data_IF_974100757056
#
_entry.id   IF_974100757056
#
_cell.length_a   1.000
_cell.length_b   1.000
_cell.length_c   1.000
_cell.angle_alpha   90.00
_cell.angle_beta   90.00
_cell.angle_gamma   90.00
#
_symmetry.space_group_name_H-M   'P 1'
#
loop_
_entity.id
_entity.type
_entity.pdbx_description
1 polymer ?
#
# COMPACT_ATOMS: atom_id res chain seq x y z
N UNK A 1 38.14 -72.55 37.99
CA UNK A 1 39.06 -71.81 39.13
C UNK A 1 38.73 -70.33 39.33
N UNK A 2 38.26 -70.12 40.79
CA UNK A 2 38.31 -69.12 42.12
C UNK A 2 38.04 -68.13 41.31
N UNK A 3 37.09 -67.53 41.92
CA UNK A 3 36.40 -66.28 42.96
C UNK A 3 36.10 -65.19 42.32
N UNK A 4 35.01 -63.97 42.52
CA UNK A 4 34.36 -64.34 43.77
C UNK A 4 33.67 -63.05 43.99
N UNK A 5 32.16 -63.07 44.26
CA UNK A 5 31.33 -62.66 44.56
C UNK A 5 30.93 -60.54 44.57
N UNK A 6 29.95 -60.40 45.21
CA UNK A 6 28.75 -61.05 45.70
C UNK A 6 27.57 -59.59 45.62
N UNK A 7 26.31 -59.43 45.01
CA UNK A 7 25.25 -59.96 45.86
C UNK A 7 24.57 -59.10 46.91
N UNK A 8 23.33 -57.61 46.61
CA UNK A 8 22.39 -58.55 47.35
C UNK A 8 21.47 -56.40 47.44
N UNK A 9 20.36 -56.36 47.25
CA UNK A 9 19.03 -57.25 48.01
C UNK A 9 17.77 -56.51 47.35
N UNK A 10 16.69 -57.43 46.76
CA UNK A 10 15.50 -57.17 46.46
C UNK A 10 15.10 -55.69 47.31
N UNK A 11 13.40 -55.48 46.59
CA UNK A 11 12.05 -55.36 47.58
C UNK A 11 11.32 -54.82 46.39
N UNK A 12 10.24 -55.64 46.40
CA UNK A 12 9.01 -55.18 45.72
C UNK A 12 8.20 -54.30 46.40
N UNK A 13 7.27 -53.71 45.13
CA UNK A 13 5.58 -53.00 45.50
C UNK A 13 5.14 -52.85 44.15
N UNK A 14 3.79 -53.12 44.66
CA UNK A 14 2.55 -53.18 43.41
C UNK A 14 2.21 -52.31 43.25
N UNK A 15 1.58 -51.98 41.68
CA UNK A 15 0.50 -51.38 41.19
C UNK A 15 0.15 -51.22 39.75
N UNK A 16 -0.41 -51.95 39.17
CA UNK A 16 -1.93 -52.13 38.79
C UNK A 16 -2.15 -50.84 38.07
N UNK A 17 -2.38 -51.03 36.84
CA UNK A 17 -3.20 -49.99 35.67
C UNK A 17 -3.64 -48.76 35.72
N UNK A 18 -3.14 -48.06 34.60
CA UNK A 18 -3.98 -47.45 33.83
C UNK A 18 -3.69 -46.67 32.43
N UNK A 19 -4.39 -47.73 31.67
CA UNK A 19 -4.39 -46.95 29.61
C UNK A 19 -5.50 -45.59 30.30
N UNK A 20 -4.38 -44.85 29.87
CA UNK A 20 -5.27 -43.32 29.71
C UNK A 20 -4.86 -42.80 28.11
N UNK A 21 -5.88 -42.48 27.21
CA UNK A 21 -5.23 -41.95 26.08
C UNK A 21 -5.93 -40.48 26.59
N UNK A 22 -4.61 -39.59 26.20
CA UNK A 22 -4.66 -38.20 26.42
C UNK A 22 -4.17 -37.78 24.89
N UNK A 23 -5.99 -37.44 24.90
CA UNK A 23 -6.22 -36.64 24.11
C UNK A 23 -6.60 -35.46 24.97
N UNK A 24 -5.31 -34.40 24.78
CA UNK A 24 -5.30 -33.24 25.28
C UNK A 24 -4.85 -32.72 24.28
N UNK A 25 -4.93 -31.18 23.65
CA UNK A 25 -6.01 -30.50 23.92
C UNK A 25 -6.15 -30.06 22.40
N UNK A 26 -7.81 -29.70 22.01
CA UNK A 26 -7.73 -28.81 20.99
C UNK A 26 -7.52 -27.40 21.51
N UNK A 27 -6.44 -26.85 20.81
CA UNK A 27 -6.40 -25.45 20.88
C UNK A 27 -7.51 -24.98 19.89
N UNK A 28 -8.77 -24.83 20.91
CA UNK A 28 -9.66 -23.81 20.82
C UNK A 28 -8.79 -22.38 20.92
N UNK A 29 -8.12 -21.94 19.80
CA UNK A 29 -7.56 -20.32 19.67
C UNK A 29 -8.85 -19.46 20.52
N UNK A 30 -8.13 -19.26 21.81
CA UNK A 30 -9.71 -18.47 22.95
C UNK A 30 -9.51 -17.08 22.11
N UNK A 31 -9.03 -16.56 21.24
CA UNK A 31 -9.53 -15.19 20.70
C UNK A 31 -10.32 -14.81 21.04
N UNK A 32 -10.32 -13.77 22.28
CA UNK A 32 -11.22 -12.75 22.77
C UNK A 32 -11.52 -11.99 21.76
N UNK A 33 -12.75 -12.18 21.11
CA UNK A 33 -13.92 -11.34 20.54
C UNK A 33 -13.39 -10.34 20.50
N UNK A 34 -12.97 -9.28 20.17
CA UNK A 34 -12.31 -7.57 20.18
C UNK A 34 -14.33 -6.93 20.14
N UNK A 35 -13.83 -6.30 21.48
CA UNK A 35 -15.29 -5.44 21.58
C UNK A 35 -14.90 -3.88 21.64
N UNK A 36 -15.76 -3.50 21.03
CA UNK A 36 -16.17 -1.88 20.88
C UNK A 36 -17.52 -1.38 21.90
N UNK A 37 -16.92 -0.88 23.00
CA UNK A 37 -17.97 -0.17 23.99
C UNK A 37 -18.16 1.44 23.53
N UNK A 38 -19.34 2.09 22.73
CA UNK A 38 -19.64 3.33 22.20
C UNK A 38 -20.46 4.13 22.87
N UNK A 39 -20.18 5.16 23.19
CA UNK A 39 -21.07 6.04 24.03
C UNK A 39 -21.53 6.72 22.95
N UNK A 40 -23.25 6.79 22.99
CA UNK A 40 -24.11 7.60 21.99
C UNK A 40 -23.64 9.07 21.82
N UNK A 41 -23.60 9.92 23.11
CA UNK A 41 -23.10 11.18 23.27
C UNK A 41 -21.21 11.61 22.29
N UNK A 42 -20.55 10.47 22.43
CA UNK A 42 -19.53 10.74 21.78
C UNK A 42 -19.51 10.25 20.33
N UNK A 43 -20.70 9.94 19.77
CA UNK A 43 -20.91 9.39 18.23
C UNK A 43 -20.68 11.04 17.53
N UNK A 44 -19.74 10.83 16.88
CA UNK A 44 -19.70 11.74 15.67
C UNK A 44 -20.56 11.49 14.38
N UNK A 45 -20.89 12.23 13.63
CA UNK A 45 -21.32 12.32 12.28
C UNK A 45 -21.19 11.21 11.44
N UNK A 46 -19.58 11.05 11.94
CA UNK A 46 -18.59 9.65 11.34
C UNK A 46 -17.82 9.35 12.53
N UNK A 47 -18.04 7.78 13.05
CA UNK A 47 -17.04 7.16 14.25
C UNK A 47 -16.35 6.44 13.67
N UNK A 48 -14.91 6.20 13.76
CA UNK A 48 -13.95 5.61 12.82
C UNK A 48 -13.53 4.37 14.07
N UNK A 49 -13.67 2.84 13.56
CA UNK A 49 -13.07 1.68 13.80
C UNK A 49 -11.97 0.61 13.12
N UNK A 50 -11.34 0.57 13.48
CA UNK A 50 -10.13 0.23 12.72
C UNK A 50 -9.71 -1.65 13.46
N UNK A 51 -10.26 -2.71 12.39
CA UNK A 51 -10.36 -3.72 12.41
C UNK A 51 -9.54 -4.69 11.57
N UNK A 52 -8.99 -5.73 11.87
CA UNK A 52 -8.45 -6.60 10.83
C UNK A 52 -9.35 -7.80 9.75
N UNK A 53 -9.01 -7.90 8.84
CA UNK A 53 -9.76 -9.14 8.03
C UNK A 53 -10.42 -9.83 8.68
N UNK A 54 -11.40 -10.39 8.48
CA UNK A 54 -12.21 -12.08 8.78
C UNK A 54 -12.62 -11.72 10.39
N UNK A 55 -11.99 -10.79 11.52
CA UNK A 55 -12.20 -11.26 12.42
C UNK A 55 -13.60 -11.21 12.84
N UNK A 56 -14.14 -11.42 14.03
CA UNK A 56 -15.32 -11.47 14.60
C UNK A 56 -15.25 -10.27 15.94
N UNK A 57 -15.85 -9.19 15.23
CA UNK A 57 -15.81 -7.95 16.49
C UNK A 57 -17.26 -8.20 17.32
N UNK A 58 -17.42 -6.99 18.31
CA UNK A 58 -18.57 -6.85 19.18
C UNK A 58 -18.62 -5.40 18.91
N UNK A 59 -20.15 -4.63 18.54
CA UNK A 59 -20.22 -3.03 19.13
C UNK A 59 -21.29 -3.47 19.99
N UNK A 60 -21.24 -2.05 21.06
CA UNK A 60 -22.05 -2.35 21.76
C UNK A 60 -22.16 -0.67 22.07
N UNK A 61 -23.27 -0.51 22.50
CA UNK A 61 -24.42 1.01 22.13
C UNK A 61 -24.43 1.10 23.99
N UNK A 62 -23.82 2.36 24.99
CA UNK A 62 -24.74 2.51 26.30
C UNK A 62 -26.09 2.59 25.99
N UNK A 63 -26.67 2.92 25.40
CA UNK A 63 -28.29 3.20 24.97
C UNK A 63 -28.60 2.17 23.92
N UNK A 64 -30.22 2.29 23.71
CA UNK A 64 -31.00 1.20 23.34
C UNK A 64 -30.75 1.30 21.46
N UNK A 65 -30.54 0.32 20.53
CA UNK A 65 -30.52 0.99 19.47
C UNK A 65 -31.66 -0.05 18.96
N UNK A 66 -32.42 1.43 17.92
CA UNK A 66 -33.32 0.88 17.16
C UNK A 66 -32.92 -0.42 15.92
N UNK A 67 -32.01 0.09 14.91
CA UNK A 67 -31.90 -0.25 13.95
C UNK A 67 -30.38 -0.37 13.60
N UNK A 68 -29.51 -1.29 13.21
CA UNK A 68 -28.58 -0.88 12.85
C UNK A 68 -29.03 -1.13 10.89
N UNK A 69 -28.32 -0.70 9.94
CA UNK A 69 -28.15 -0.97 8.57
C UNK A 69 -26.72 -1.32 7.99
N UNK A 70 -26.40 -2.25 7.29
CA UNK A 70 -25.06 -2.73 7.01
C UNK A 70 -25.12 -3.59 5.49
N UNK A 71 -24.35 -3.77 5.10
CA UNK A 71 -24.38 -5.00 4.19
C UNK A 71 -23.78 -6.33 4.58
N UNK A 72 -22.98 -5.86 5.61
CA UNK A 72 -22.03 -6.67 6.44
C UNK A 72 -22.82 -8.16 6.96
N UNK A 73 -22.54 -8.97 6.86
CA UNK A 73 -22.90 -10.15 8.21
C UNK A 73 -22.43 -9.74 9.29
N UNK A 74 -24.01 -10.10 9.84
CA UNK A 74 -23.98 -9.44 11.27
C UNK A 74 -25.06 -10.20 12.16
N UNK A 75 -24.97 -10.13 13.83
CA UNK A 75 -25.68 -10.65 14.39
C UNK A 75 -26.31 -9.84 15.36
N UNK A 76 -27.46 -9.38 15.51
CA UNK A 76 -27.91 -8.67 16.70
C UNK A 76 -27.96 -9.78 18.14
N UNK A 77 -27.41 -9.15 19.23
CA UNK A 77 -27.50 -9.89 20.22
C UNK A 77 -27.81 -9.33 21.30
N UNK A 78 -28.43 -8.67 21.48
CA UNK A 78 -29.93 -7.75 22.14
C UNK A 78 -29.69 -6.09 22.02
N UNK A 79 -30.77 -5.82 22.42
CA UNK A 79 -31.11 -4.27 22.50
C UNK A 79 -29.65 -2.91 22.34
N UNK A 80 -28.78 -3.46 22.26
CA UNK A 80 -27.73 -2.40 22.03
C UNK A 80 -26.18 -2.97 21.42
N UNK A 81 -26.17 -4.03 21.66
CA UNK A 81 -24.97 -5.06 20.67
C UNK A 81 -25.71 -5.95 19.59
N UNK A 82 -24.59 -5.60 18.26
CA UNK A 82 -23.94 -6.51 17.86
C UNK A 82 -23.10 -7.20 17.27
N UNK A 83 -23.40 -7.64 16.88
CA UNK A 83 -21.63 -9.13 16.48
C UNK A 83 -21.53 -8.81 14.80
N UNK A 84 -20.21 -8.55 14.42
CA UNK A 84 -20.00 -8.10 12.80
C UNK A 84 -19.04 -9.61 12.61
N UNK A 85 -19.10 -10.07 11.42
CA UNK A 85 -18.13 -10.67 11.09
C UNK A 85 -17.44 -9.80 9.55
N UNK A 86 -16.05 -9.03 10.39
CA UNK A 86 -15.65 -8.79 9.13
C UNK A 86 -15.29 -9.26 7.75
N UNK A 87 -15.27 -8.35 6.77
CA UNK A 87 -14.75 -9.12 5.58
C UNK A 87 -13.22 -9.34 5.43
N UNK A 88 -13.29 -10.64 3.99
CA UNK A 88 -11.99 -10.45 3.77
C UNK A 88 -11.32 -9.60 3.27
N UNK A 89 -11.33 -8.77 2.63
CA UNK A 89 -10.83 -7.74 1.81
C UNK A 89 -10.73 -6.38 2.68
N UNK A 90 -9.68 -6.04 2.02
CA UNK A 90 -9.26 -4.90 3.02
C UNK A 90 -10.13 -3.65 2.11
N UNK A 91 -11.46 -2.89 3.02
CA UNK A 91 -11.60 -1.56 2.88
C UNK A 91 -12.93 -1.15 3.55
N UNK A 92 -13.51 -0.31 3.30
CA UNK A 92 -14.48 0.75 4.43
C UNK A 92 -15.80 0.06 4.52
N UNK A 93 -16.20 -0.48 5.59
CA UNK A 93 -17.51 -1.14 5.82
C UNK A 93 -18.47 -0.25 6.50
N UNK A 94 -18.98 0.71 5.98
CA UNK A 94 -20.23 1.34 6.90
C UNK A 94 -21.31 0.86 7.44
N UNK A 95 -21.51 0.80 8.53
CA UNK A 95 -22.89 0.75 9.76
C UNK A 95 -23.56 1.35 10.14
N UNK A 96 -24.67 2.01 9.52
CA UNK A 96 -25.33 3.19 9.66
C UNK A 96 -26.36 2.42 11.34
N UNK A 97 -26.28 2.98 12.64
CA UNK A 97 -27.04 3.51 13.75
C UNK A 97 -28.67 4.19 14.11
N UNK A 98 -29.30 3.81 14.33
CA UNK A 98 -30.62 4.69 14.52
C UNK A 98 -30.92 4.19 16.01
N UNK A 99 -31.39 5.31 16.91
CA UNK A 99 -31.65 5.41 18.03
C UNK A 99 -33.23 5.87 17.93
N UNK A 100 -34.08 4.87 19.38
CA UNK A 100 -35.45 5.41 19.23
C UNK A 100 -35.54 6.54 19.88
N UNK A 101 -35.37 6.91 20.33
CA UNK A 101 -35.67 8.76 20.74
C UNK A 101 -35.25 9.99 19.51
N UNK A 102 -34.81 9.23 18.72
CA UNK A 102 -34.29 10.36 17.93
C UNK A 102 -34.79 10.04 16.03
N UNK A 103 -34.59 10.73 15.13
CA UNK A 103 -34.96 10.32 13.69
C UNK A 103 -33.35 10.67 13.14
N UNK A 104 -32.20 11.03 14.37
CA UNK A 104 -30.76 10.79 14.15
C UNK A 104 -29.93 9.45 13.51
N UNK A 105 -29.38 9.11 12.47
CA UNK A 105 -28.72 7.92 12.04
C UNK A 105 -27.03 8.51 11.86
N UNK A 106 -26.32 7.81 12.79
CA UNK A 106 -24.90 7.90 12.85
C UNK A 106 -24.40 6.94 12.54
N UNK A 107 -22.80 7.41 11.63
CA UNK A 107 -22.41 6.18 10.63
C UNK A 107 -20.86 5.99 11.34
N UNK A 108 -21.34 4.78 11.58
CA UNK A 108 -19.43 3.51 11.87
C UNK A 108 -19.23 3.34 11.16
N UNK A 109 -17.79 3.81 10.84
CA UNK A 109 -16.89 3.19 9.69
C UNK A 109 -16.19 2.51 10.15
N UNK A 110 -16.41 0.99 9.43
CA UNK A 110 -15.11 -0.07 9.63
C UNK A 110 -13.64 0.23 8.88
N UNK A 111 -13.15 0.41 9.41
CA UNK A 111 -11.46 0.95 8.29
C UNK A 111 -11.07 -0.85 8.43
N UNK A 112 -11.13 -1.53 7.35
CA UNK A 112 -10.79 -3.09 7.69
C UNK A 112 -9.45 -2.67 6.83
N UNK A 113 -8.36 -3.48 7.85
CA UNK A 113 -7.23 -3.23 7.26
C UNK A 113 -6.42 -2.57 7.05
N UNK A 114 -7.40 -0.79 7.40
CA UNK A 114 -6.33 0.38 7.32
C UNK A 114 -6.65 1.31 8.36
N UNK A 115 -5.46 2.25 8.19
CA UNK A 115 -5.47 2.96 9.66
C UNK A 115 -6.22 4.48 9.19
N UNK A 116 -6.90 5.50 10.36
CA UNK A 116 -7.39 6.15 10.12
C UNK A 116 -6.63 7.20 10.74
N UNK A 117 -6.26 8.18 9.98
CA UNK A 117 -5.25 9.31 10.43
C UNK A 117 -5.65 10.50 10.07
N UNK A 118 -5.75 11.25 11.54
CA UNK A 118 -6.12 12.19 11.46
C UNK A 118 -4.87 13.90 11.62
N UNK A 119 -4.18 14.32 10.77
CA UNK A 119 -3.41 15.02 10.79
C UNK A 119 -3.44 16.38 11.31
N UNK A 120 -3.32 16.87 12.45
CA UNK A 120 -3.60 18.42 12.59
C UNK A 120 -2.04 19.14 12.91
N UNK A 121 -1.64 19.60 11.81
CA UNK A 121 -0.30 20.31 11.93
C UNK A 121 0.90 19.75 11.93
N UNK A 122 0.36 18.12 11.48
CA UNK A 122 1.72 16.90 12.03
C UNK A 122 2.87 17.49 11.33
N UNK A 123 4.06 18.13 11.74
CA UNK A 123 5.06 17.92 11.13
C UNK A 123 6.56 17.19 10.64
N UNK A 124 6.04 17.08 9.47
CA UNK A 124 7.29 16.41 8.88
C UNK A 124 8.80 16.31 8.13
N UNK A 125 9.67 15.89 8.62
CA UNK A 125 11.09 16.25 7.81
C UNK A 125 11.54 15.80 6.42
N UNK A 126 11.33 16.67 5.77
CA UNK A 126 12.07 17.10 4.47
C UNK A 126 13.16 17.44 3.97
N UNK A 127 13.79 17.01 2.88
CA UNK A 127 15.09 17.86 2.11
C UNK A 127 16.24 16.92 2.49
N UNK A 128 17.13 16.71 1.61
CA UNK A 128 18.50 15.80 1.93
C UNK A 128 17.80 14.74 0.51
N UNK A 129 17.21 15.05 -0.21
CA UNK A 129 16.28 13.42 -0.82
C UNK A 129 16.36 14.74 -2.48
N UNK A 130 17.16 14.13 -3.01
CA UNK A 130 16.67 14.57 -4.60
C UNK A 130 15.64 14.72 -5.05
N UNK A 131 14.94 14.28 -4.96
CA UNK A 131 12.91 13.81 -5.05
C UNK A 131 12.33 14.81 -4.59
N UNK A 132 12.28 15.37 -3.11
CA UNK A 132 11.74 16.13 -2.02
C UNK A 132 11.68 18.20 -2.80
N UNK A 133 10.40 18.74 -2.39
CA UNK A 133 10.44 20.05 -2.45
C UNK A 133 12.39 20.25 -2.18
N UNK A 134 12.97 21.48 -2.86
CA UNK A 134 14.31 22.01 -2.67
C UNK A 134 15.23 20.93 -2.21
N UNK A 135 15.67 20.26 -2.99
CA UNK A 135 16.81 18.96 -2.05
C UNK A 135 17.75 19.62 -1.22
N UNK A 136 18.10 21.01 -1.30
CA UNK A 136 19.51 21.14 -1.08
C UNK A 136 19.36 21.66 0.27
N UNK A 137 18.21 21.60 1.10
CA UNK A 137 18.26 21.96 2.52
C UNK A 137 17.00 21.30 3.16
N UNK A 138 17.35 21.05 4.26
CA UNK A 138 16.34 20.08 4.88
C UNK A 138 15.50 21.27 5.97
N UNK A 139 14.12 20.88 5.56
CA UNK A 139 13.06 21.78 5.90
C UNK A 139 11.67 21.17 6.95
N UNK A 140 11.19 21.44 7.65
CA UNK A 140 9.83 21.17 8.33
C UNK A 140 8.77 21.09 7.50
N UNK A 141 7.82 20.61 7.24
CA UNK A 141 6.68 20.78 6.37
C UNK A 141 5.58 20.25 7.12
N UNK A 142 4.42 21.00 7.30
CA UNK A 142 3.08 21.12 8.21
C UNK A 142 2.15 20.77 7.89
N UNK A 143 1.74 19.44 7.88
CA UNK A 143 0.65 18.72 7.45
C UNK A 143 -0.95 18.59 8.07
N UNK A 144 -1.94 19.24 7.33
CA UNK A 144 -3.10 19.12 7.96
C UNK A 144 -4.00 17.97 6.91
N UNK A 145 -4.58 17.24 7.48
CA UNK A 145 -5.41 15.97 6.41
C UNK A 145 -5.48 14.91 6.62
N UNK A 146 -6.80 14.45 6.48
CA UNK A 146 -7.28 13.06 7.31
C UNK A 146 -6.92 11.87 6.42
N UNK A 147 -6.45 10.96 6.39
CA UNK A 147 -6.27 9.95 5.25
C UNK A 147 -6.91 8.36 6.21
N UNK A 148 -7.71 7.88 4.75
CA UNK A 148 -7.14 6.08 5.79
C UNK A 148 -5.69 5.42 4.71
N UNK A 149 -5.74 5.38 4.73
CA UNK A 149 -4.01 4.35 4.69
C UNK A 149 -4.54 2.67 5.13
N UNK A 150 -3.95 2.02 3.39
CA UNK A 150 -3.53 0.74 4.17
C UNK A 150 -2.39 -0.13 4.78
N UNK A 151 -2.90 -0.46 6.17
CA UNK A 151 -1.70 -0.86 7.04
C UNK A 151 -0.58 -1.59 6.95
N UNK A 152 -0.92 -2.31 5.72
CA UNK A 152 -0.36 -3.28 4.99
C UNK A 152 -0.07 -3.19 3.66
N UNK A 153 0.94 -3.32 2.79
CA UNK A 153 0.95 -3.45 1.53
C UNK A 153 0.23 -4.62 1.10
N UNK A 154 -0.34 -4.24 -0.16
CA UNK A 154 -1.54 -5.29 -0.94
C UNK A 154 -1.00 -6.50 -0.85
N UNK A 155 -1.76 -7.68 -0.73
CA UNK A 155 -1.25 -9.30 -0.47
C UNK A 155 -1.84 -9.66 -1.93
N UNK A 156 -1.19 -10.78 -1.84
CA UNK A 156 -1.24 -11.82 -3.37
C UNK A 156 -2.72 -12.24 -3.48
N UNK A 157 -3.55 -12.99 -2.66
CA UNK A 157 -4.89 -13.21 -2.45
C UNK A 157 -5.88 -11.74 -2.61
N UNK A 158 -5.27 -10.01 -2.11
CA UNK A 158 -6.33 -9.42 -2.53
C UNK A 158 -6.19 -9.04 -4.13
N UNK A 159 -5.26 -9.21 -4.88
CA UNK A 159 -5.14 -9.24 -6.30
C UNK A 159 -6.14 -9.89 -6.82
N UNK A 160 -5.67 -11.27 -6.65
CA UNK A 160 -6.26 -12.82 -7.07
C UNK A 160 -7.93 -12.13 -6.45
N UNK A 161 -8.27 -12.01 -5.78
CA UNK A 161 -9.76 -12.25 -5.48
C UNK A 161 -10.10 -11.12 -6.29
N UNK A 162 -9.71 -9.37 -6.11
CA UNK A 162 -10.23 -8.47 -6.42
C UNK A 162 -9.92 -8.31 -8.15
N UNK A 163 -9.10 -8.50 -9.02
CA UNK A 163 -8.88 -8.64 -10.36
C UNK A 163 -9.00 -10.16 -10.41
N UNK A 164 -10.12 -10.42 -10.16
CA UNK A 164 -9.69 -12.45 -10.80
C UNK A 164 -10.20 -12.38 -11.65
N UNK A 165 -11.09 -11.69 -12.94
CA UNK A 165 -12.02 -11.90 -14.09
C UNK A 165 -10.67 -11.38 -14.86
N UNK A 166 -9.68 -10.40 -14.15
CA UNK A 166 -8.86 -9.97 -15.33
C UNK A 166 -7.52 -11.09 -16.04
N UNK A 167 -7.41 -11.56 -14.44
CA UNK A 167 -5.96 -12.96 -14.30
C UNK A 167 -6.54 -13.65 -15.61
N UNK A 168 -5.77 -14.03 -16.57
CA UNK A 168 -5.80 -15.17 -17.53
C UNK A 168 -5.28 -16.47 -16.58
N UNK A 169 -6.42 -17.35 -17.12
CA UNK A 169 -6.06 -19.17 -16.83
C UNK A 169 -4.81 -19.91 -17.76
N UNK A 170 -5.11 -19.32 -18.89
CA UNK A 170 -4.02 -19.77 -19.83
C UNK A 170 -3.26 -18.13 -20.05
N UNK A 171 -1.60 -18.11 -19.47
CA UNK A 171 -0.95 -16.76 -19.78
C UNK A 171 -0.68 -17.00 -21.39
N UNK A 172 -0.45 -15.97 -22.01
CA UNK A 172 1.16 -15.98 -22.74
C UNK A 172 2.72 -16.23 -22.52
N UNK A 173 2.81 -16.03 -23.54
CA UNK A 173 4.69 -15.67 -22.78
C UNK A 173 5.41 -14.72 -22.25
N UNK A 174 4.74 -13.34 -21.32
CA UNK A 174 4.96 -12.55 -20.55
C UNK A 174 4.52 -13.74 -18.99
N UNK A 175 5.91 -13.39 -18.39
CA UNK A 175 6.22 -13.48 -17.32
C UNK A 175 5.22 -13.25 -15.88
N UNK A 176 5.07 -11.62 -15.81
CA UNK A 176 3.65 -11.13 -15.07
C UNK A 176 2.23 -12.09 -15.09
N UNK A 177 2.41 -12.80 -16.55
CA UNK A 177 0.39 -13.35 -16.53
C UNK A 177 1.00 -14.54 -16.10
N UNK A 178 2.00 -15.62 -16.30
CA UNK A 178 2.08 -17.06 -15.89
C UNK A 178 2.83 -17.03 -14.01
N UNK A 179 2.73 -15.98 -13.60
CA UNK A 179 3.39 -15.74 -12.34
C UNK A 179 1.65 -15.65 -11.76
N UNK A 180 0.98 -14.70 -12.02
CA UNK A 180 -0.41 -14.28 -11.90
C UNK A 180 -1.77 -15.54 -12.11
N UNK A 181 -1.27 -16.05 -13.51
CA UNK A 181 -1.93 -17.36 -13.79
C UNK A 181 -2.11 -18.42 -12.84
N UNK A 182 -0.88 -18.67 -12.29
CA UNK A 182 -0.59 -19.31 -11.26
C UNK A 182 -0.58 -19.38 -10.07
N UNK A 183 -0.73 -17.80 -9.74
CA UNK A 183 -1.65 -18.10 -8.23
C UNK A 183 -2.66 -18.11 -8.59
N UNK A 184 -3.47 -17.43 -9.21
CA UNK A 184 -5.20 -17.98 -9.29
C UNK A 184 -5.31 -19.63 -9.53
N UNK A 185 -4.21 -20.25 -10.03
CA UNK A 185 -5.15 -21.61 -10.26
C UNK A 185 -4.90 -22.25 -9.09
N UNK A 186 -3.98 -21.84 -7.80
CA UNK A 186 -3.87 -22.34 -6.64
C UNK A 186 -4.64 -21.58 -5.43
N UNK A 187 -5.77 -20.71 -6.08
CA UNK A 187 -6.35 -20.31 -5.29
C UNK A 187 -8.31 -20.66 -5.79
N UNK A 188 -8.62 -20.22 -4.77
CA UNK A 188 -10.44 -20.56 -5.11
C UNK A 188 -10.96 -19.17 -5.10
N UNK A 189 -11.76 -18.83 -6.07
CA UNK A 189 -12.84 -17.83 -6.01
C UNK A 189 -13.59 -17.44 -4.75
N UNK A 190 -13.45 -16.12 -4.42
CA UNK A 190 -14.40 -15.80 -3.22
C UNK A 190 -13.89 -16.73 -1.81
N UNK A 191 -12.48 -16.88 -1.72
CA UNK A 191 -11.94 -17.47 -0.55
C UNK A 191 -11.74 -16.60 0.39
N UNK A 192 -11.61 -17.42 1.50
CA UNK A 192 -11.31 -16.22 2.93
C UNK A 192 -9.32 -15.65 2.38
N UNK A 193 -8.78 -15.02 2.62
CA UNK A 193 -7.96 -14.05 2.46
C UNK A 193 -7.23 -13.85 3.99
N UNK A 194 -6.51 -14.54 4.01
CA UNK A 194 -5.52 -13.96 5.70
C UNK A 194 -5.53 -13.29 5.87
N UNK A 195 -5.41 -12.36 6.86
CA UNK A 195 -4.89 -10.85 7.60
C UNK A 195 -3.58 -10.80 7.38
N UNK A 196 -2.49 -12.31 7.55
CA UNK A 196 -1.03 -11.89 7.06
C UNK A 196 -0.70 -12.53 6.23
N UNK A 197 -1.71 -12.61 4.98
CA UNK A 197 -0.87 -13.49 3.54
C UNK A 197 0.13 -12.25 2.68
N UNK A 198 0.31 -13.42 2.02
CA UNK A 198 1.80 -12.65 1.55
C UNK A 198 2.02 -11.36 0.69
N UNK A 199 2.62 -10.15 0.77
CA UNK A 199 2.60 -9.31 -0.02
C UNK A 199 2.70 -9.55 -1.03
N UNK A 200 1.69 -8.72 -1.70
CA UNK A 200 1.59 -8.42 -3.75
C UNK A 200 2.78 -8.23 -4.09
N UNK A 201 3.84 -8.97 -4.86
CA UNK A 201 5.07 -9.02 -5.84
C UNK A 201 4.69 -8.99 -7.52
N UNK A 202 5.37 -8.25 -7.68
CA UNK A 202 5.05 -8.30 -9.61
C UNK A 202 4.42 -7.95 -9.93
N UNK A 203 3.33 -6.79 -9.51
CA UNK A 203 2.93 -5.95 -9.89
C UNK A 203 3.00 -4.48 -10.59
N UNK A 204 2.99 -4.24 -12.12
CA UNK A 204 3.69 -2.56 -12.75
C UNK A 204 2.51 -2.15 -12.24
N UNK A 205 3.04 -0.75 -12.44
CA UNK A 205 2.00 0.64 -11.97
C UNK A 205 0.85 0.82 -12.34
N UNK A 206 0.72 0.59 -14.01
CA UNK A 206 -0.94 0.11 -14.29
C UNK A 206 -1.61 -0.63 -13.65
N UNK A 207 -1.51 -1.43 -12.79
CA UNK A 207 -1.46 -2.67 -12.26
C UNK A 207 -2.60 -2.78 -11.01
N UNK A 208 -1.29 -1.33 -10.50
CA UNK A 208 -1.41 -0.68 -9.05
C UNK A 208 -2.50 0.07 -9.32
N UNK A 209 -3.02 0.54 -10.39
CA UNK A 209 -3.29 2.08 -10.65
C UNK A 209 -5.10 1.35 -10.97
N UNK A 210 -4.74 0.24 -11.50
CA UNK A 210 -6.25 -0.75 -11.69
C UNK A 210 -7.07 -0.87 -10.84
N UNK A 211 -6.20 -1.63 -9.80
CA UNK A 211 -6.18 -2.49 -8.48
C UNK A 211 -7.37 -1.23 -7.73
N UNK A 212 -6.63 -0.14 -7.65
CA UNK A 212 -6.60 1.06 -6.83
C UNK A 212 -8.27 1.67 -7.22
N UNK A 213 -8.75 1.72 -8.30
CA UNK A 213 -9.88 1.91 -8.88
C UNK A 213 -10.73 1.07 -8.83
N UNK A 214 -10.47 -0.18 -9.22
CA UNK A 214 -11.58 -1.48 -8.88
C UNK A 214 -11.71 -1.42 -7.75
N UNK A 215 -11.15 -1.26 -6.40
CA UNK A 215 -11.41 -1.38 -5.19
C UNK A 215 -12.29 0.01 -4.51
N UNK A 216 -12.02 1.08 -5.35
CA UNK A 216 -13.19 2.35 -5.65
C UNK A 216 -14.28 1.86 -5.67
N UNK A 217 -14.45 1.11 -6.91
CA UNK A 217 -15.72 0.79 -7.72
C UNK A 217 -16.93 -0.15 -6.45
N UNK A 218 -15.86 -1.15 -6.35
CA UNK A 218 -16.38 -2.27 -5.08
C UNK A 218 -17.09 -1.12 -3.97
N UNK A 219 -16.30 -0.04 -3.42
CA UNK A 219 -16.80 0.59 -2.21
C UNK A 219 -18.06 1.83 -3.05
N UNK A 220 -18.39 1.91 -4.23
CA UNK A 220 -18.94 2.94 -4.76
C UNK A 220 -18.97 4.26 -4.61
N UNK A 221 -17.53 4.45 -4.74
CA UNK A 221 -16.12 5.56 -5.12
C UNK A 221 -16.30 6.10 -6.24
N UNK A 222 -15.75 6.97 -6.68
CA UNK A 222 -15.58 7.54 -7.71
C UNK A 222 -14.38 7.34 -7.95
N UNK A 223 -13.99 6.57 -8.96
CA UNK A 223 -12.47 5.99 -9.56
C UNK A 223 -11.65 7.45 -9.63
N UNK A 224 -10.54 7.22 -9.19
CA UNK A 224 -9.06 8.20 -9.18
C UNK A 224 -8.36 8.37 -10.31
N UNK A 225 -7.90 7.10 -11.34
CA UNK A 225 -7.10 7.08 -12.14
C UNK A 225 -8.86 7.18 -13.39
N UNK A 226 -8.07 7.82 -14.55
CA UNK A 226 -9.12 7.68 -15.84
C UNK A 226 -8.15 6.90 -17.04
N UNK A 227 -8.42 5.77 -17.71
CA UNK A 227 -7.15 5.74 -18.59
C UNK A 227 -8.24 5.55 -19.96
N UNK A 228 -6.73 5.98 -21.26
CA UNK A 228 -7.34 5.68 -22.72
C UNK A 228 -6.03 5.20 -23.16
N UNK A 229 -6.24 4.45 -23.80
CA UNK A 229 -5.26 3.21 -24.71
C UNK A 229 -4.71 4.64 -25.83
N UNK A 230 -3.49 4.33 -26.06
CA UNK A 230 -3.09 5.67 -27.12
C UNK A 230 -1.65 5.21 -27.60
N UNK A 231 -1.82 5.29 -28.72
CA UNK A 231 -0.62 4.99 -30.52
C UNK A 231 0.96 6.40 -29.66
N UNK A 232 0.49 7.42 -28.91
CA UNK A 232 0.91 7.97 -28.80
C UNK A 232 2.35 7.58 -27.85
N UNK A 233 3.33 7.01 -28.41
CA UNK A 233 4.88 7.46 -27.38
C UNK A 233 5.58 8.46 -26.80
N UNK A 234 4.98 9.69 -27.16
CA UNK A 234 4.97 11.01 -26.87
C UNK A 234 4.13 11.65 -26.69
N UNK A 235 4.01 12.24 -25.22
CA UNK A 235 3.63 13.80 -25.24
C UNK A 235 3.22 14.68 -26.23
N UNK A 236 2.58 15.69 -26.47
CA UNK A 236 2.29 16.98 -26.90
C UNK A 236 2.82 17.95 -25.98
N UNK A 237 4.04 18.63 -26.26
CA UNK A 237 4.18 20.19 -25.35
C UNK A 237 3.13 21.72 -26.12
N UNK A 238 2.20 22.10 -25.55
CA UNK A 238 2.23 23.04 -25.65
C UNK A 238 2.74 24.19 -24.55
N UNK A 239 3.87 24.52 -25.19
CA UNK A 239 4.23 25.47 -23.93
C UNK A 239 4.00 26.93 -24.34
N UNK A 240 3.27 28.01 -23.06
CA UNK A 240 2.65 29.33 -23.39
C UNK A 240 3.87 30.34 -23.92
N UNK A 241 4.91 30.05 -23.46
CA UNK A 241 6.47 31.10 -22.76
C UNK A 241 6.49 32.09 -23.77
N UNK A 242 5.99 32.13 -25.37
CA UNK A 242 6.24 33.35 -25.87
C UNK A 242 5.28 33.21 -27.13
N UNK A 243 4.62 34.30 -27.11
CA UNK A 243 3.45 34.84 -28.00
C UNK A 243 2.96 34.52 -28.88
N UNK A 244 3.60 33.52 -29.39
CA UNK A 244 3.61 32.27 -30.92
C UNK A 244 3.11 30.82 -30.37
N UNK A 245 2.07 30.71 -30.69
CA UNK A 245 1.64 29.18 -30.52
C UNK A 245 2.49 28.36 -31.27
N UNK A 246 3.60 27.75 -31.16
CA UNK A 246 4.42 26.63 -31.57
C UNK A 246 4.19 25.54 -30.95
N UNK A 247 3.58 24.67 -32.27
CA UNK A 247 3.18 23.28 -32.22
C UNK A 247 4.43 22.85 -32.14
N UNK A 248 5.12 22.65 -31.07
CA UNK A 248 6.45 21.16 -31.39
C UNK A 248 5.95 20.01 -31.15
N UNK A 249 5.72 19.54 -32.25
CA UNK A 249 5.93 18.33 -32.64
C UNK A 249 7.43 18.09 -31.62
N UNK A 250 7.92 17.19 -31.09
CA UNK A 250 8.79 16.81 -30.55
C UNK A 250 9.21 14.91 -31.13
N UNK A 251 9.99 15.38 -32.03
CA UNK A 251 10.72 13.75 -32.47
C UNK A 251 11.76 13.85 -31.63
N UNK A 252 11.40 12.58 -30.69
CA UNK A 252 12.23 12.28 -29.82
C UNK A 252 13.35 11.38 -30.83
N UNK A 253 14.14 11.37 -30.12
CA UNK A 253 15.54 10.01 -30.59
C UNK A 253 16.07 9.11 -29.31
N UNK A 254 14.95 9.07 -28.74
CA UNK A 254 14.44 8.43 -27.55
C UNK A 254 13.01 8.07 -27.12
N UNK A 255 12.61 7.52 -26.25
CA UNK A 255 11.34 6.65 -26.30
C UNK A 255 11.39 7.46 -24.31
N UNK A 256 10.39 8.36 -23.92
CA UNK A 256 10.03 9.24 -22.84
C UNK A 256 8.78 9.16 -22.15
N UNK A 257 8.55 9.19 -21.51
CA UNK A 257 7.84 9.42 -20.30
C UNK A 257 7.64 11.20 -19.92
N UNK A 258 7.09 12.04 -20.59
CA UNK A 258 7.33 13.29 -20.61
C UNK A 258 5.71 14.23 -19.52
N UNK A 259 5.17 14.74 -18.28
CA UNK A 259 4.14 14.87 -17.96
C UNK A 259 3.75 16.35 -18.36
N UNK A 260 2.55 16.38 -19.24
CA UNK A 260 1.80 17.78 -18.82
C UNK A 260 0.95 18.37 -18.57
N UNK A 261 1.26 19.80 -18.13
CA UNK A 261 -0.01 20.31 -17.06
C UNK A 261 -0.59 21.23 -18.57
N UNK A 262 -1.84 21.45 -19.34
CA UNK A 262 -2.55 22.23 -19.78
C UNK A 262 -2.75 23.42 -19.43
N UNK A 263 -1.73 24.06 -19.30
CA UNK A 263 -2.33 25.64 -18.99
C UNK A 263 -2.94 26.46 -19.72
N UNK A 264 -4.30 25.93 -19.84
CA UNK A 264 -5.36 26.85 -20.13
C UNK A 264 -5.49 27.41 -19.67
N UNK A 265 -5.51 29.36 -20.08
CA UNK A 265 -5.15 30.31 -18.87
C UNK A 265 -6.02 29.96 -17.90
N UNK A 266 -5.89 30.14 -16.07
CA UNK A 266 -6.83 30.20 -15.11
C UNK A 266 -7.30 28.91 -15.01
N UNK A 267 -6.59 27.66 -15.09
CA UNK A 267 -7.25 26.30 -15.12
C UNK A 267 -5.95 25.56 -14.37
N UNK A 268 -5.95 24.87 -13.05
CA UNK A 268 -4.92 24.01 -12.33
C UNK A 268 -4.12 23.49 -13.20
N UNK A 269 -2.95 22.75 -13.10
CA UNK A 269 -2.08 21.34 -13.65
C UNK A 269 -2.90 20.39 -13.73
N UNK A 270 -3.30 19.57 -14.71
CA UNK A 270 -3.96 18.28 -15.42
C UNK A 270 -2.75 17.26 -14.59
N UNK A 271 -2.55 16.29 -13.69
CA UNK A 271 -1.58 15.23 -13.76
C UNK A 271 -2.15 14.59 -14.79
N UNK A 272 -1.13 14.38 -15.84
CA UNK A 272 -1.51 13.71 -16.68
C UNK A 272 -0.26 12.07 -17.16
N UNK A 273 -0.46 11.01 -17.10
CA UNK A 273 1.26 10.39 -17.23
C UNK A 273 0.64 9.43 -18.70
N UNK A 274 1.57 9.01 -19.21
CA UNK A 274 1.87 8.60 -20.43
C UNK A 274 2.83 6.75 -19.65
N UNK A 275 2.11 5.70 -19.63
CA UNK A 275 2.70 5.02 -18.67
C UNK A 275 2.80 3.34 -19.74
N UNK A 276 3.74 2.21 -19.85
CA UNK A 276 3.46 1.18 -20.93
C UNK A 276 2.26 0.59 -19.82
N UNK A 277 1.60 -0.27 -20.54
CA UNK A 277 0.53 -0.72 -20.60
C UNK A 277 0.60 -2.48 -19.83
N UNK A 278 1.75 -2.75 -19.22
CA UNK A 278 1.68 -3.83 -18.98
C UNK A 278 0.98 -4.60 -17.50
N UNK A 279 -0.12 -5.35 -17.84
CA UNK A 279 -1.17 -5.77 -17.15
C UNK A 279 -1.14 -7.36 -17.64
N UNK A 280 -2.27 -7.62 -17.21
CA UNK A 280 -2.81 -9.49 -18.03
C UNK A 280 -3.24 -9.83 -18.94
N UNK A 281 -3.10 -8.39 -20.05
CA UNK A 281 -3.68 -8.60 -21.25
C UNK A 281 -2.55 -8.55 -22.04
N UNK A 282 -2.85 -8.95 -23.52
CA UNK A 282 -1.93 -8.24 -24.57
C UNK A 282 -2.76 -7.30 -25.42
N UNK A 283 -2.01 -5.95 -25.41
CA UNK A 283 -2.24 -4.76 -26.38
C UNK A 283 -2.02 -4.63 -27.24
N UNK A 284 -2.98 -4.46 -28.16
CA UNK A 284 -2.37 -3.68 -29.61
C UNK A 284 -0.82 -2.68 -29.56
N UNK A 285 -1.33 -1.59 -28.54
CA UNK A 285 -0.71 -0.44 -28.47
C UNK A 285 0.15 -0.97 -26.93
N UNK A 286 1.40 -0.74 -26.99
CA UNK A 286 1.98 -0.29 -25.57
C UNK A 286 1.82 0.46 -24.38
N UNK A 287 1.28 1.51 -24.64
CA UNK A 287 0.97 2.50 -23.87
C UNK A 287 -0.16 3.43 -23.54
N UNK A 288 -0.26 3.73 -22.54
CA UNK A 288 -1.79 4.52 -21.64
C UNK A 288 -1.77 5.54 -21.40
N UNK A 289 -2.40 6.40 -21.62
CA UNK A 289 -2.56 8.15 -21.12
C UNK A 289 -3.52 7.76 -19.68
N UNK A 290 -2.83 7.89 -18.83
CA UNK A 290 -3.37 8.14 -17.39
C UNK A 290 -3.68 9.63 -17.10
N UNK A 291 -5.05 9.89 -16.91
CA UNK A 291 -5.74 11.12 -15.99
C UNK A 291 -5.65 11.23 -14.95
N UNK A 292 -5.50 12.08 -14.17
CA UNK A 292 -5.66 11.97 -12.66
C UNK A 292 -7.35 12.94 -12.55
N UNK A 293 -8.15 12.04 -11.46
CA UNK A 293 -9.13 13.28 -11.55
C UNK A 293 -9.17 13.59 -9.61
N UNK A 294 -8.60 14.28 -9.86
CA UNK A 294 -8.23 14.87 -8.57
C UNK A 294 -9.93 15.77 -7.57
N UNK A 295 -10.92 15.52 -8.42
CA UNK A 295 -12.38 15.52 -7.59
C UNK A 295 -12.99 14.20 -6.94
N UNK A 296 -11.81 12.60 -6.96
CA UNK A 296 -12.17 11.60 -6.49
C UNK A 296 -12.15 11.67 -4.84
N UNK A 297 -13.33 10.66 -4.53
CA UNK A 297 -12.98 10.20 -3.29
C UNK A 297 -12.78 8.93 -3.04
N UNK A 298 -12.03 8.21 -3.82
CA UNK A 298 -11.65 6.95 -4.32
C UNK A 298 -10.10 7.02 -4.09
N UNK A 299 -9.78 5.68 -3.94
CA UNK A 299 -8.01 5.34 -3.57
C UNK A 299 -7.38 5.23 -4.77
N UNK A 300 -6.07 6.02 -4.23
CA UNK A 300 -5.15 6.25 -5.03
C UNK A 300 -3.75 5.61 -4.28
N UNK A 301 -2.72 5.77 -5.39
CA UNK A 301 -0.88 5.37 -4.75
C UNK A 301 -0.83 6.89 -3.97
N UNK A 302 0.04 6.56 -2.70
CA UNK A 302 0.83 7.83 -2.31
C UNK A 302 1.37 8.63 -2.97
N UNK A 303 1.06 9.33 -2.97
CA UNK A 303 2.84 10.50 -3.57
C UNK A 303 3.59 10.25 -2.86
N UNK A 304 5.27 10.76 -4.00
CA UNK A 304 6.48 10.34 -2.40
C UNK A 304 6.65 11.19 -1.49
N UNK A 305 6.11 12.30 -0.98
CA UNK A 305 6.01 13.26 -0.15
C UNK A 305 4.90 12.18 0.93
N UNK A 306 3.79 12.25 0.51
CA UNK A 306 2.90 11.63 1.13
C UNK A 306 3.47 10.11 1.98
N UNK A 307 3.72 9.42 1.31
CA UNK A 307 4.98 8.01 1.77
C UNK A 307 5.45 8.54 2.31
N UNK A 308 6.58 9.29 2.24
CA UNK A 308 7.80 9.73 3.42
C UNK A 308 7.22 10.37 4.72
N UNK A 309 6.27 11.02 4.63
CA UNK A 309 5.40 11.50 5.77
C UNK A 309 4.99 10.24 6.84
N UNK A 310 3.82 9.04 6.20
CA UNK A 310 3.71 8.02 6.01
C UNK A 310 4.70 7.01 7.19
N UNK A 311 5.96 6.59 5.91
CA UNK A 311 7.30 5.89 6.32
C UNK A 311 7.81 5.91 7.79
N UNK A 312 7.39 7.58 8.15
CA UNK A 312 8.77 8.02 9.02
C UNK A 312 7.85 8.04 10.31
N UNK A 313 6.29 8.02 10.14
CA UNK A 313 5.38 7.84 11.46
C UNK A 313 6.17 8.89 12.39
N UNK A 314 6.37 10.50 12.41
CA UNK A 314 6.57 10.96 13.40
C UNK A 314 7.98 11.43 13.62
N UNK A 315 9.25 10.23 12.86
CA UNK A 315 10.31 10.52 13.18
C UNK A 315 10.70 11.91 12.47
N UNK A 316 11.30 12.47 13.12
CA UNK A 316 11.52 14.08 12.81
C UNK A 316 13.45 14.21 12.62
N UNK A 317 14.05 13.27 12.64
CA UNK A 317 15.72 13.39 12.57
C UNK A 317 16.13 12.12 11.92
N UNK A 318 15.55 10.42 12.16
CA UNK A 318 16.85 9.61 11.61
C UNK A 318 16.11 9.32 10.36
N UNK A 319 17.01 8.74 10.05
CA UNK A 319 16.71 8.27 8.31
C UNK A 319 16.03 6.92 8.19
N UNK A 320 16.04 6.07 9.17
CA UNK A 320 15.48 5.03 9.31
C UNK A 320 14.84 4.36 10.70
N UNK A 321 13.78 3.49 10.97
CA UNK A 321 13.88 3.00 12.32
C UNK A 321 14.91 2.69 13.53
N UNK A 322 15.79 2.10 12.70
CA UNK A 322 17.16 1.21 13.14
C UNK A 322 18.30 2.13 13.99
N UNK A 323 18.15 3.81 13.33
CA UNK A 323 19.04 4.68 13.88
C UNK A 323 20.48 4.28 13.35
N UNK A 324 21.28 4.91 12.56
CA UNK A 324 22.52 5.35 12.38
C UNK A 324 23.11 3.99 11.71
N UNK A 325 24.33 4.19 11.14
CA UNK A 325 25.23 3.16 10.46
C UNK A 325 25.84 2.10 10.72
N UNK A 326 26.35 1.88 12.22
CA UNK A 326 26.75 0.90 13.58
C UNK A 326 25.17 -0.04 13.70
N UNK A 327 23.91 0.03 13.29
CA UNK A 327 23.12 -0.93 13.31
C UNK A 327 23.09 -2.23 13.14
N UNK A 328 22.85 -3.28 13.97
CA UNK A 328 23.03 -4.91 13.37
C UNK A 328 22.03 -5.09 12.83
N UNK A 329 22.07 -6.48 12.21
CA UNK A 329 20.59 -6.99 11.27
C UNK A 329 19.51 -7.44 12.37
N UNK A 330 20.17 -7.52 13.86
CA UNK A 330 19.12 -7.93 14.60
C UNK A 330 18.56 -6.79 15.16
N UNK A 331 18.66 -5.23 14.99
CA UNK A 331 17.72 -4.14 15.26
C UNK A 331 16.95 -4.09 14.08
N UNK A 332 17.52 -4.10 12.93
CA UNK A 332 16.79 -3.82 11.42
C UNK A 332 15.78 -4.90 11.59
N UNK A 333 15.60 -5.93 12.05
CA UNK A 333 15.32 -7.17 11.43
C UNK A 333 13.44 -6.43 12.77
N UNK A 334 13.39 -5.78 13.88
CA UNK A 334 12.71 -5.80 14.62
C UNK A 334 11.58 -4.84 13.54
N UNK A 335 12.09 -4.57 12.61
CA UNK A 335 11.03 -3.12 11.40
C UNK A 335 10.81 -3.73 10.19
N UNK A 336 12.12 -4.28 9.50
CA UNK A 336 12.30 -4.32 8.18
C UNK A 336 12.85 -5.72 8.12
N UNK A 337 12.55 -6.45 7.21
CA UNK A 337 12.29 -7.96 6.83
C UNK A 337 13.31 -7.67 5.25
N UNK A 338 14.88 -8.14 5.64
CA UNK A 338 15.44 -8.35 4.19
C UNK A 338 16.11 -9.65 4.03
N UNK A 339 15.97 -10.39 2.82
CA UNK A 339 16.55 -11.51 2.82
C UNK A 339 17.89 -12.19 2.32
N UNK A 340 18.97 -12.82 2.25
CA UNK A 340 20.07 -12.96 1.62
C UNK A 340 20.05 -13.58 0.01
N UNK A 341 20.82 -13.42 -0.44
CA UNK A 341 20.82 -13.04 -2.01
C UNK A 341 21.06 -15.03 -2.26
N UNK A 342 21.01 -15.65 -1.25
CA UNK A 342 20.71 -17.21 -1.79
C UNK A 342 19.34 -17.73 -1.57
N UNK A 343 18.39 -16.96 -1.38
CA UNK A 343 17.66 -17.48 -0.70
C UNK A 343 16.60 -17.41 -1.59
N UNK A 344 16.00 -18.44 -2.50
CA UNK A 344 14.27 -18.45 -3.29
C UNK A 344 13.15 -17.59 -2.69
N UNK A 345 13.74 -16.12 -3.28
CA UNK A 345 12.83 -15.37 -2.01
C UNK A 345 11.23 -15.44 -3.00
N UNK A 346 9.88 -16.54 -2.71
CA UNK A 346 8.46 -15.58 -2.83
C UNK A 346 8.41 -14.68 -1.75
N UNK A 347 7.79 -13.61 -2.15
CA UNK A 347 7.36 -12.73 -1.15
C UNK A 347 6.42 -12.90 0.22
N UNK A 348 6.71 -12.62 1.40
CA UNK A 348 6.68 -13.23 2.82
C UNK A 348 5.24 -12.36 3.46
N UNK A 349 4.54 -12.95 4.44
CA UNK A 349 3.40 -12.51 5.23
C UNK A 349 3.50 -11.01 5.78
N UNK A 350 2.73 -10.40 5.65
CA UNK A 350 2.85 -8.74 5.92
C UNK A 350 2.66 -8.48 7.60
N UNK A 351 2.98 -7.43 7.90
CA UNK A 351 2.53 -7.43 9.50
C UNK A 351 3.22 -8.12 10.35
N UNK A 352 4.47 -8.43 10.18
CA UNK A 352 4.79 -9.49 10.74
C UNK A 352 6.16 -9.16 12.06
N UNK A 353 6.83 -7.85 11.80
CA UNK A 353 7.16 -6.82 12.30
C UNK A 353 6.72 -5.76 13.42
N UNK A 354 7.30 -4.86 13.77
CA UNK A 354 7.60 -3.75 14.61
C UNK A 354 6.32 -2.69 13.42
N UNK A 355 5.17 -1.81 13.81
CA UNK A 355 4.67 -0.87 12.72
C UNK A 355 5.42 0.57 12.98
N UNK A 356 5.54 1.41 12.55
CA UNK A 356 5.68 2.50 13.20
C UNK A 356 4.63 2.82 14.09
N UNK A 357 4.97 3.96 14.24
CA UNK A 357 3.89 4.95 15.58
C UNK A 357 2.21 5.62 14.70
N UNK A 358 2.19 5.37 13.23
CA UNK A 358 1.14 5.70 12.93
C UNK A 358 0.39 4.63 12.56
N UNK A 359 1.39 3.03 13.33
CA UNK A 359 0.54 1.56 13.20
C UNK A 359 0.69 1.14 11.52
N UNK A 360 1.84 1.57 10.95
CA UNK A 360 1.91 1.24 9.41
C UNK A 360 3.28 0.23 9.70
N UNK A 361 2.78 -0.70 8.84
CA UNK A 361 3.99 -2.34 8.91
C UNK A 361 4.56 -2.35 7.66
N UNK A 362 5.29 -2.81 8.05
CA UNK A 362 6.41 -3.20 6.16
C UNK A 362 6.84 -1.73 5.57
N UNK A 363 6.66 -0.70 6.03
CA UNK A 363 7.31 0.87 5.29
C UNK A 363 9.06 0.47 4.72
N UNK A 364 9.65 -0.51 5.21
CA UNK A 364 10.77 -0.74 4.95
C UNK A 364 11.25 -2.52 4.55
N UNK A 365 11.46 -2.67 3.57
CA UNK A 365 11.62 -4.11 2.91
C UNK A 365 10.47 -4.90 2.71
N UNK A 366 10.55 -6.23 2.77
CA UNK A 366 9.37 -7.10 2.47
C UNK A 366 9.39 -6.86 0.52
N UNK A 367 8.52 -5.81 0.67
CA UNK A 367 8.40 -5.53 -0.76
C UNK A 367 8.99 -3.48 -1.24
N UNK A 368 8.97 -3.56 -2.37
CA UNK A 368 9.78 -2.05 -2.84
C UNK A 368 7.79 -1.74 -3.51
N UNK A 369 7.56 -0.64 -3.16
CA UNK A 369 6.40 0.44 -3.27
C UNK A 369 6.17 0.90 -4.17
N UNK A 370 5.56 1.12 -5.01
CA UNK A 370 4.93 1.99 -5.93
C UNK A 370 4.38 3.20 -5.07
N UNK A 371 5.39 4.49 -5.16
CA UNK A 371 4.74 6.39 -5.55
C UNK A 371 4.48 6.75 -6.23
N UNK A 372 3.48 7.39 -6.21
CA UNK A 372 3.59 8.57 -7.50
C UNK A 372 4.57 10.06 -6.99
N UNK A 373 5.52 10.82 -8.08
CA UNK A 373 5.94 11.54 -8.20
C UNK A 373 5.22 13.34 -8.85
N UNK A 374 5.02 14.26 -8.21
CA UNK A 374 4.43 15.18 -8.51
C UNK A 374 5.29 16.40 -9.07
N UNK A 375 4.71 17.35 -9.66
CA UNK A 375 5.49 18.36 -10.45
C UNK A 375 6.91 18.68 -9.65
N UNK A 376 7.09 19.21 -8.35
CA UNK A 376 7.85 19.60 -7.09
C UNK A 376 8.78 18.24 -7.12
N UNK A 377 8.27 17.16 -7.06
CA UNK A 377 9.39 16.15 -6.59
C UNK A 377 10.50 15.69 -7.97
N UNK A 378 10.69 16.62 -9.24
CA UNK A 378 11.44 16.39 -10.04
C UNK A 378 12.40 17.55 -9.92
N UNK A 379 13.98 16.87 -10.04
CA UNK A 379 14.94 17.87 -9.89
C UNK A 379 15.38 18.58 -11.25
N UNK A 380 14.26 20.26 -11.46
CA UNK A 380 14.81 20.89 -12.49
C UNK A 380 16.01 22.06 -11.84
N UNK A 381 17.03 21.56 -12.19
CA UNK A 381 17.35 22.93 -12.47
C UNK A 381 17.77 23.33 -13.78
N UNK A 382 16.92 24.63 -13.88
CA UNK A 382 16.85 25.47 -14.95
C UNK A 382 18.41 25.87 -15.81
N UNK A 383 19.15 24.97 -15.95
CA UNK A 383 20.33 24.97 -16.36
C UNK A 383 20.71 24.06 -17.91
N UNK A 384 20.84 24.37 -19.01
CA UNK A 384 21.51 23.94 -19.73
C UNK A 384 20.96 22.45 -20.53
N UNK A 385 19.88 21.97 -21.14
CA UNK A 385 19.31 21.48 -22.87
C UNK A 385 20.60 21.62 -23.42
N UNK A 386 21.93 21.45 -23.32
CA UNK A 386 23.18 21.69 -24.42
C UNK A 386 22.83 20.66 -24.83
N UNK A 387 22.18 20.32 -26.23
CA UNK A 387 22.25 19.27 -27.76
C UNK A 387 23.79 19.00 -27.76
N UNK A 388 24.31 17.97 -26.70
CA UNK A 388 25.03 17.59 -27.52
C UNK A 388 24.76 15.74 -27.90
N UNK A 389 24.35 16.10 -29.22
CA UNK A 389 23.88 14.80 -30.28
C UNK A 389 24.61 13.50 -30.09
N UNK A 390 24.93 12.58 -29.60
CA UNK A 390 25.44 11.35 -29.36
C UNK A 390 24.87 10.35 -30.47
N UNK A 391 25.16 10.01 -31.94
CA UNK A 391 24.13 9.16 -32.68
C UNK A 391 24.24 7.53 -31.98
N UNK A 392 23.14 6.99 -31.02
CA UNK A 392 23.53 5.25 -31.35
C UNK A 392 22.62 4.61 -31.31
N UNK A 393 22.64 3.60 -32.12
CA UNK A 393 22.21 2.70 -33.12
C UNK A 393 20.91 2.15 -32.51
N UNK A 394 20.09 1.71 -33.86
CA UNK A 394 18.84 0.95 -34.18
C UNK A 394 18.95 0.17 -33.50
N UNK A 395 18.20 -0.23 -32.18
CA UNK A 395 17.61 -1.04 -31.90
C UNK A 395 16.41 -0.95 -30.76
N UNK A 396 14.97 -1.79 -31.54
CA UNK A 396 14.32 -1.79 -30.49
C UNK A 396 14.15 -1.98 -29.10
N UNK A 397 15.13 -0.82 -28.37
CA UNK A 397 14.89 -0.74 -26.91
C UNK A 397 13.09 -0.74 -26.17
N UNK A 398 13.29 -1.67 -25.32
CA UNK A 398 12.06 -1.74 -24.22
C UNK A 398 11.98 -0.33 -23.70
N UNK A 399 10.77 -0.52 -23.24
CA UNK A 399 10.29 1.21 -23.39
C UNK A 399 11.25 1.53 -21.41
N UNK A 400 12.11 2.36 -21.76
CA UNK A 400 12.50 2.36 -19.77
C UNK A 400 12.82 3.91 -19.81
N UNK A 401 12.30 4.46 -18.60
CA UNK A 401 12.34 5.82 -18.28
C UNK A 401 14.22 5.89 -17.76
N UNK A 402 14.68 6.73 -18.06
CA UNK A 402 16.03 7.38 -17.97
C UNK A 402 16.09 8.59 -17.18
N UNK A 403 16.74 8.07 -15.68
CA UNK A 403 17.29 9.49 -15.22
C UNK A 403 16.28 10.60 -14.74
N UNK A 404 15.34 10.46 -14.20
CA UNK A 404 15.08 11.11 -13.32
C UNK A 404 13.29 11.52 -14.11
N UNK A 405 12.96 10.84 -14.67
CA UNK A 405 11.68 11.33 -15.54
C UNK A 405 10.23 10.44 -15.66
N UNK A 406 10.28 9.50 -14.20
CA UNK A 406 9.17 8.91 -14.20
C UNK A 406 7.88 9.44 -13.37
N UNK A 407 6.92 8.81 -13.93
CA UNK A 407 5.78 8.85 -13.24
C UNK A 407 5.61 8.24 -11.72
N UNK A 408 7.08 7.45 -11.43
CA UNK A 408 6.50 6.70 -10.14
C UNK A 408 7.44 6.35 -9.76
N UNK A 409 8.24 6.07 -8.63
CA UNK A 409 9.04 5.15 -8.36
C UNK A 409 9.10 4.27 -7.31
N UNK A 410 10.15 3.30 -6.73
CA UNK A 410 9.61 2.89 -5.88
C UNK A 410 10.09 2.68 -4.36
N UNK A 411 9.74 2.69 -3.51
CA UNK A 411 10.17 2.75 -2.21
C UNK A 411 10.55 1.86 -1.26
N UNK A 412 11.12 2.13 0.10
CA UNK A 412 11.09 1.32 0.88
C UNK A 412 11.87 -0.27 0.63
N UNK A 413 12.52 -0.79 -0.20
CA UNK A 413 12.96 -1.73 -0.58
C UNK A 413 13.03 -2.75 -0.37
N UNK A 414 13.09 -4.14 -1.20
CA UNK A 414 12.41 -4.97 -1.02
C UNK A 414 13.40 -6.15 -0.50
N UNK A 415 12.57 -7.54 -0.47
CA UNK A 415 13.37 -8.38 0.45
C UNK A 415 15.11 -8.83 -0.03
N UNK A 416 15.76 -8.55 -1.38
CA UNK A 416 16.77 -8.37 -1.45
C UNK A 416 18.21 -7.11 -1.54
N UNK A 417 16.80 -6.06 -1.25
CA UNK A 417 18.12 -4.56 -0.88
C UNK A 417 18.73 -4.86 -0.15
N UNK A 418 19.77 -4.69 -0.52
CA UNK A 418 21.05 -4.01 0.60
C UNK A 418 20.70 -3.19 2.04
N UNK A 419 20.31 -4.13 2.95
CA UNK A 419 19.63 -2.41 4.31
C UNK A 419 20.12 -1.87 4.33
N UNK A 420 21.70 -1.73 4.20
CA UNK A 420 22.58 -0.49 4.62
C UNK A 420 22.08 0.16 3.27
N UNK A 421 21.94 0.04 2.54
CA UNK A 421 21.25 1.43 1.81
C UNK A 421 19.77 1.82 1.63
N UNK A 422 19.27 1.15 2.68
CA UNK A 422 17.63 1.23 2.78
C UNK A 422 17.76 2.10 3.92
N UNK A 423 16.86 3.46 3.67
CA UNK A 423 16.50 4.58 4.00
C UNK A 423 15.13 5.32 3.61
N UNK A 424 14.33 6.53 4.97
CA UNK A 424 13.24 6.77 4.34
C UNK A 424 13.32 7.30 2.92
N UNK A 425 14.94 8.01 2.59
CA UNK A 425 14.38 8.60 1.46
C UNK A 425 15.29 7.74 -0.02
N UNK A 426 15.13 6.23 0.13
CA UNK A 426 15.64 5.34 -0.53
C UNK A 426 14.48 5.40 -1.51
N UNK A 427 15.21 5.49 -2.73
CA UNK A 427 14.36 4.92 -3.96
C UNK A 427 14.64 4.63 -5.35
N UNK A 428 14.08 3.75 -5.92
CA UNK A 428 14.54 2.98 -6.93
C UNK A 428 13.93 3.67 -8.40
N UNK A 429 14.89 3.70 -9.33
CA UNK A 429 14.17 3.80 -10.68
C UNK A 429 12.71 2.62 -11.11
N UNK A 430 11.86 3.01 -11.60
CA UNK A 430 10.89 1.74 -11.98
C UNK A 430 11.43 1.45 -13.10
N UNK A 431 12.00 0.66 -13.86
CA UNK A 431 12.18 0.22 -14.98
C UNK A 431 11.01 0.00 -15.91
N UNK A 432 9.66 -0.17 -14.92
CA UNK A 432 8.46 -0.49 -15.75
C UNK A 432 8.92 -1.73 -16.51
N UNK A 433 9.51 -2.25 -16.19
CA UNK A 433 9.91 -3.88 -17.16
C UNK A 433 9.04 -5.27 -16.52
N UNK A 434 8.17 -4.79 -15.88
CA UNK A 434 6.84 -5.46 -15.65
C UNK A 434 7.68 -6.43 -13.98
N UNK A 435 8.47 -6.44 -13.62
CA UNK A 435 8.99 -6.49 -12.22
C UNK A 435 9.19 -6.22 -11.29
N UNK A 436 8.33 -4.69 -10.73
CA UNK A 436 8.55 -4.29 -9.89
C UNK A 436 7.57 -3.80 -8.74
N UNK A 437 8.13 -4.50 -8.16
CA UNK A 437 7.46 -3.69 -6.63
C UNK A 437 5.86 -4.25 -6.17
N UNK A 438 5.87 -3.91 -5.05
CA UNK A 438 3.96 -4.27 -4.73
C UNK A 438 3.59 -2.55 -4.13
N UNK A 439 2.67 -2.84 -3.55
CA UNK A 439 1.94 -1.13 -3.22
C UNK A 439 1.13 -1.22 -1.81
N UNK A 440 0.80 -0.40 -1.64
CA UNK A 440 -0.37 -0.24 -0.64
C UNK A 440 -1.16 1.30 -1.36
N UNK A 441 -2.48 1.29 -0.59
CA UNK A 441 -3.27 2.15 -1.04
C UNK A 441 -3.81 3.33 0.01
N UNK A 442 -3.64 4.47 -0.55
CA UNK A 442 -4.07 5.68 0.39
C UNK A 442 -5.74 6.34 -0.45
N UNK A 443 -6.12 7.09 0.62
CA UNK A 443 -7.67 8.11 0.59
C UNK A 443 -7.70 8.91 1.54
N UNK A 444 -7.80 9.92 0.64
CA UNK A 444 -8.22 11.29 1.42
C UNK A 444 -9.60 11.23 1.90
N UNK A 445 -9.94 11.77 3.26
CA UNK A 445 -11.59 11.92 3.70
C UNK A 445 -11.81 13.45 3.67
N UNK A 446 -12.14 13.77 3.26
CA UNK A 446 -12.88 15.39 3.63
C UNK A 446 -12.20 16.87 2.74
N UNK A 447 -11.22 17.27 2.79
CA UNK A 447 -10.75 18.39 2.04
C UNK A 447 -9.24 17.54 1.74
N UNK A 448 -8.71 17.82 0.67
CA UNK A 448 -7.50 17.79 0.04
C UNK A 448 -6.84 18.34 1.31
N UNK A 449 -5.45 17.19 1.77
CA UNK A 449 -4.50 17.64 2.75
C UNK A 449 -3.67 18.74 2.30
N UNK A 450 -3.67 19.86 3.31
CA UNK A 450 -2.64 20.72 3.05
C UNK A 450 -1.12 20.65 3.64
N UNK A 451 -0.24 20.80 2.97
CA UNK A 451 0.91 21.14 3.12
C UNK A 451 1.49 22.31 2.82
N UNK A 452 2.27 22.61 3.94
CA UNK A 452 2.55 24.33 4.55
C UNK A 452 3.86 24.09 4.93
N UNK A 453 4.89 24.54 4.22
CA UNK A 453 6.39 25.12 4.92
C UNK A 453 6.04 25.36 6.22
N UNK A 454 7.41 25.22 7.26
CA UNK A 454 6.87 25.89 8.24
C UNK A 454 8.33 26.74 8.60
N UNK A 455 8.42 28.17 8.68
CA UNK A 455 9.07 29.03 8.40
C UNK A 455 9.62 29.38 10.02
N UNK A 456 11.06 28.75 9.54
CA UNK A 456 12.46 29.00 10.64
C UNK A 456 12.25 30.82 11.12
N UNK A 457 11.94 30.44 12.41
CA UNK A 457 11.99 32.03 13.33
C UNK A 457 12.95 32.77 12.86
#
# INVERSE_FOLDING_TARGET
MFRSWKNKKFWIYIAATSIAFLSLIIVTDLSSIKRFNLNRDSLNAETWLEVEKNETIKICMDSKVRGWETTLDTKILNDSCLKVQVPTLIGLSPIMVKFSDSDSSYKINLAVGMKYLDFKKEEALYGNDLRQMRPHEKKIVSVSGTYLVDEYPVTNCEITQQMWDEIPLNPKDYQIEKEWAQRKKSSIRNEKCDTHDSAANMISLYMAMKYANARSIREGLKPYYRFSATKEKHIHIITPYHKQRKDITVKPRYQYIEIFYKFTGYEEPTHQYVIAQYDFTNHEDSTILVMVDSTSDGYRLPYYDEWMMLARGGEKEAMTPWCNNSAKIKDVSKYARFAKYKDEVKSEPVGQLQPNEYGLYDMLGLVEEHVLLEEHNWPRPMVDLIYTLIPFSQEKESFKCYDEDCPSCLKGGGLLSDWKKISYSYSAIDYYNGYSGGFRLIRNIGNNAKWTEVKSK
#
